data_IF_168374081707
#
_entry.id   IF_168374081707
#
_cell.length_a   1.000
_cell.length_b   1.000
_cell.length_c   1.000
_cell.angle_alpha   90.00
_cell.angle_beta   90.00
_cell.angle_gamma   90.00
#
_symmetry.space_group_name_H-M   'P 1'
#
loop_
_entity.id
_entity.type
_entity.pdbx_description
1 polymer ?
#
# COMPACT_ATOMS: atom_id res chain seq x y z
N UNK A 1 3.52 -25.99 -4.21
CA UNK A 1 2.41 -25.01 -3.67
C UNK A 1 2.22 -25.20 -2.80
N UNK A 2 2.14 -26.65 -2.49
CA UNK A 2 1.32 -26.90 -0.89
C UNK A 2 1.79 -26.98 0.42
N UNK A 3 3.20 -26.20 0.36
CA UNK A 3 3.81 -25.80 1.48
C UNK A 3 2.94 -23.86 1.71
N UNK A 4 3.06 -23.22 0.23
CA UNK A 4 2.19 -22.01 0.47
C UNK A 4 1.16 -21.96 0.98
N UNK A 5 0.43 -22.73 0.32
CA UNK A 5 -0.85 -23.01 0.65
C UNK A 5 -1.14 -22.92 1.98
N UNK A 6 -0.16 -23.97 2.91
CA UNK A 6 -0.29 -24.39 4.14
C UNK A 6 0.01 -23.91 5.46
N UNK A 7 0.78 -22.99 4.86
CA UNK A 7 1.85 -21.94 5.83
C UNK A 7 1.11 -20.48 6.08
N UNK A 8 0.63 -20.36 4.80
CA UNK A 8 -0.35 -18.82 4.73
C UNK A 8 -1.12 -18.96 5.60
N UNK A 9 -1.38 -17.49 6.56
CA UNK A 9 -2.17 -17.28 7.24
C UNK A 9 -3.26 -15.66 7.19
N UNK A 10 -4.39 -15.98 7.36
CA UNK A 10 -4.63 -14.73 7.29
C UNK A 10 -4.53 -13.13 8.24
N UNK A 11 -4.53 -12.10 7.96
CA UNK A 11 -3.42 -11.19 9.34
C UNK A 11 -4.74 -11.71 10.13
N UNK A 12 -6.04 -11.41 9.69
CA UNK A 12 -7.19 -11.48 10.78
C UNK A 12 -7.11 -12.70 11.88
N UNK A 13 -7.21 -14.10 10.88
CA UNK A 13 -6.86 -15.75 11.97
C UNK A 13 -5.56 -15.24 12.53
N UNK A 14 -4.61 -14.75 12.39
CA UNK A 14 -3.32 -14.74 12.91
C UNK A 14 -3.05 -13.62 14.48
N UNK A 15 -4.14 -12.95 14.17
CA UNK A 15 -4.38 -11.88 15.37
C UNK A 15 -4.95 -12.43 16.42
N UNK A 16 -5.79 -13.91 16.43
CA UNK A 16 -6.47 -15.17 17.29
C UNK A 16 -5.54 -15.63 17.86
N UNK A 17 -4.66 -16.34 17.13
CA UNK A 17 -3.43 -17.71 16.95
C UNK A 17 -2.52 -17.28 18.29
N UNK A 18 -2.25 -18.27 19.36
CA UNK A 18 -1.11 -18.07 20.01
C UNK A 18 0.29 -18.03 19.35
N UNK A 19 1.82 -17.50 20.08
CA UNK A 19 2.74 -17.20 19.35
C UNK A 19 2.96 -18.76 18.80
N UNK A 20 3.27 -19.80 18.99
CA UNK A 20 3.65 -21.26 19.03
C UNK A 20 2.82 -21.41 17.88
N UNK A 21 1.76 -21.49 18.13
CA UNK A 21 0.50 -21.61 16.53
C UNK A 21 1.05 -20.60 15.38
N UNK A 22 2.17 -19.58 15.55
CA UNK A 22 2.49 -18.99 14.52
C UNK A 22 3.77 -19.41 13.95
N UNK A 23 3.88 -19.98 14.57
CA UNK A 23 5.75 -20.83 14.21
C UNK A 23 5.73 -21.38 12.65
N UNK A 24 6.43 -20.77 12.40
CA UNK A 24 6.01 -22.03 10.28
C UNK A 24 5.16 -21.25 9.85
N UNK A 25 4.41 -20.25 10.25
CA UNK A 25 3.49 -19.39 9.05
C UNK A 25 4.02 -18.48 9.19
N UNK A 26 3.27 -17.58 7.45
CA UNK A 26 3.45 -16.36 7.31
C UNK A 26 1.99 -15.34 7.19
N UNK A 27 1.67 -14.78 7.39
CA UNK A 27 0.65 -13.96 7.05
C UNK A 27 0.32 -12.89 5.74
N UNK A 28 -0.87 -13.29 5.15
CA UNK A 28 -1.53 -12.98 3.80
C UNK A 28 -2.59 -11.52 4.14
N UNK A 29 -2.52 -10.70 3.21
CA UNK A 29 -3.70 -10.06 3.20
C UNK A 29 -3.11 -8.22 3.05
N UNK A 30 -3.64 -7.48 3.10
CA UNK A 30 -3.47 -6.18 3.18
C UNK A 30 -2.63 -5.32 3.88
N UNK A 31 -1.27 -5.32 3.06
CA UNK A 31 0.09 -4.62 3.72
C UNK A 31 -0.01 -3.33 4.01
N UNK A 32 -0.80 -2.87 3.24
CA UNK A 32 -0.75 -1.24 3.33
C UNK A 32 -2.18 -0.84 2.70
N UNK A 33 -3.20 -0.48 3.71
CA UNK A 33 -4.59 0.05 2.89
C UNK A 33 -4.45 1.90 3.29
N UNK A 34 -3.80 2.44 2.43
CA UNK A 34 -3.64 4.07 2.63
C UNK A 34 -3.82 4.74 1.28
N UNK A 35 -4.88 5.61 1.49
CA UNK A 35 -5.57 6.72 0.60
C UNK A 35 -4.03 7.39 -0.13
N UNK A 36 -3.33 7.82 -1.05
CA UNK A 36 -2.31 8.55 -1.77
C UNK A 36 -3.36 9.37 -2.90
N UNK A 37 -2.51 10.53 -3.21
CA UNK A 37 -2.75 11.19 -4.04
C UNK A 37 -2.69 10.39 -5.39
N UNK A 38 -3.80 10.53 -6.51
CA UNK A 38 -3.66 9.92 -7.80
C UNK A 38 -2.83 11.05 -8.80
N UNK A 39 -1.91 10.15 -9.76
CA UNK A 39 -1.06 10.77 -10.20
C UNK A 39 -1.64 11.91 -11.27
N UNK A 40 -2.65 11.69 -11.74
CA UNK A 40 -3.76 12.47 -12.46
C UNK A 40 -3.98 13.54 -11.95
N UNK A 41 -4.44 13.70 -10.10
CA UNK A 41 -4.81 15.07 -9.69
C UNK A 41 -3.51 16.20 -9.33
N UNK A 42 -2.60 15.09 -8.78
CA UNK A 42 -1.23 15.94 -8.73
C UNK A 42 -0.36 16.44 -9.76
N UNK A 43 0.03 15.82 -10.95
CA UNK A 43 0.16 16.47 -12.26
C UNK A 43 -0.55 17.73 -12.83
N UNK A 44 -2.43 18.02 -12.33
CA UNK A 44 -2.73 18.90 -12.89
C UNK A 44 -2.35 20.14 -12.33
N UNK A 45 -2.14 20.11 -10.49
CA UNK A 45 -2.30 20.78 -9.54
C UNK A 45 -0.67 21.42 -9.96
N UNK A 46 0.33 20.53 -10.42
CA UNK A 46 1.13 21.27 -11.03
C UNK A 46 1.48 21.95 -12.44
N UNK A 47 0.62 21.87 -13.04
CA UNK A 47 0.00 22.39 -14.67
C UNK A 47 -0.15 23.58 -14.20
N UNK A 48 -1.55 23.29 -13.13
CA UNK A 48 -2.41 25.32 -12.67
C UNK A 48 -1.11 26.04 -12.09
N UNK A 49 -0.37 25.20 -11.19
CA UNK A 49 0.82 26.29 -10.56
C UNK A 49 1.61 26.64 -11.66
N UNK A 50 2.46 26.29 -12.85
CA UNK A 50 2.73 26.43 -13.85
C UNK A 50 2.09 27.60 -14.40
N UNK A 51 1.07 27.15 -14.78
CA UNK A 51 0.62 28.83 -15.52
C UNK A 51 0.05 29.69 -14.76
N UNK A 52 -0.10 29.96 -13.70
CA UNK A 52 -0.06 30.95 -12.18
C UNK A 52 1.17 31.79 -12.40
N UNK A 53 2.37 30.74 -12.46
CA UNK A 53 3.69 31.78 -12.34
C UNK A 53 4.05 33.04 -13.23
N UNK A 54 4.24 33.84 -13.41
CA UNK A 54 4.44 34.96 -14.52
C UNK A 54 5.71 34.12 -15.25
N UNK A 55 5.51 34.23 -16.47
CA UNK A 55 6.25 33.38 -17.02
C UNK A 55 8.14 34.85 -17.14
N UNK A 56 8.82 34.30 -16.54
CA UNK A 56 9.68 35.10 -16.19
C UNK A 56 10.20 34.96 -17.75
N UNK A 57 10.22 36.81 -17.94
CA UNK A 57 11.11 37.09 -19.44
C UNK A 57 12.11 36.76 -19.90
N UNK A 58 12.27 35.92 -20.75
CA UNK A 58 13.34 35.36 -21.69
C UNK A 58 13.56 36.54 -22.63
#
# INVERSE_FOLDING_TARGET
MKWLRDHAVTLEKARKMTPDALENKFTIGILADVEKPIYTEEYEKIRKMAKRRPKEKA
#
